data_IF_173953824141
#
_entry.id   IF_173953824141
#
_cell.length_a   1.000
_cell.length_b   1.000
_cell.length_c   1.000
_cell.angle_alpha   90.00
_cell.angle_beta   90.00
_cell.angle_gamma   90.00
#
_symmetry.space_group_name_H-M   'P 1'
#
loop_
_entity.id
_entity.type
_entity.pdbx_description
1 polymer ?
#
# COMPACT_ATOMS: atom_id res chain seq x y z
N UNK A 1 0.87 -1.81 -37.14
CA UNK A 1 0.75 -3.05 -36.05
C UNK A 1 -0.24 -3.96 -37.55
N UNK A 2 -0.26 -5.44 -37.43
CA UNK A 2 -0.66 -6.02 -38.20
C UNK A 2 -2.24 -6.29 -38.05
N UNK A 3 -3.04 -6.46 -38.50
CA UNK A 3 -4.56 -7.14 -37.82
C UNK A 3 -4.58 -8.07 -36.94
N UNK A 4 -3.95 -9.02 -37.51
CA UNK A 4 -3.60 -9.99 -36.10
C UNK A 4 -2.85 -9.50 -34.78
N UNK A 5 -1.85 -8.42 -34.84
CA UNK A 5 -1.39 -7.23 -33.83
C UNK A 5 -2.30 -6.84 -32.91
N UNK A 6 -3.47 -6.06 -33.92
CA UNK A 6 -4.53 -5.37 -32.72
C UNK A 6 -4.98 -6.36 -32.32
N UNK A 7 -5.49 -7.59 -32.87
CA UNK A 7 -6.75 -8.12 -32.40
C UNK A 7 -5.91 -8.67 -30.74
N UNK A 8 -4.64 -9.22 -30.91
CA UNK A 8 -4.15 -9.87 -30.07
C UNK A 8 -3.85 -9.05 -28.94
N UNK A 9 -3.81 -7.62 -29.09
CA UNK A 9 -3.15 -6.69 -28.17
C UNK A 9 -4.87 -6.55 -27.81
N UNK A 10 -6.02 -6.04 -28.13
CA UNK A 10 -7.15 -5.86 -27.63
C UNK A 10 -7.36 -7.10 -26.53
N UNK A 11 -7.52 -8.51 -27.51
CA UNK A 11 -7.17 -10.03 -26.10
C UNK A 11 -7.13 -9.85 -25.31
N UNK A 12 -5.50 -9.50 -24.97
CA UNK A 12 -4.91 -9.51 -24.02
C UNK A 12 -5.01 -8.01 -23.25
N UNK A 13 -5.23 -7.10 -23.32
CA UNK A 13 -6.23 -5.97 -22.83
C UNK A 13 -6.96 -6.68 -21.88
N UNK A 14 -8.31 -6.92 -22.96
CA UNK A 14 -9.49 -7.70 -21.92
C UNK A 14 -8.71 -8.47 -20.85
N UNK A 15 -8.66 -9.59 -21.12
CA UNK A 15 -8.16 -10.40 -20.38
C UNK A 15 -6.96 -10.08 -18.87
N UNK A 16 -6.44 -9.03 -19.25
CA UNK A 16 -5.59 -8.30 -17.93
C UNK A 16 -6.60 -7.49 -17.10
N UNK A 17 -8.08 -6.61 -17.68
CA UNK A 17 -9.20 -5.78 -17.02
C UNK A 17 -9.83 -7.35 -16.19
N UNK A 18 -10.27 -8.19 -16.54
CA UNK A 18 -10.75 -8.97 -15.95
C UNK A 18 -9.83 -9.98 -14.98
N UNK A 19 -8.71 -10.31 -14.96
CA UNK A 19 -7.61 -10.56 -13.98
C UNK A 19 -8.01 -9.65 -13.08
N UNK A 20 -7.47 -7.86 -13.28
CA UNK A 20 -7.24 -7.28 -12.47
C UNK A 20 -8.88 -6.91 -11.24
N UNK A 21 -9.29 -7.28 -12.42
CA UNK A 21 -11.13 -7.24 -11.36
C UNK A 21 -11.39 -8.02 -10.30
N UNK A 22 -10.85 -9.87 -11.07
CA UNK A 22 -10.71 -11.26 -10.29
C UNK A 22 -9.92 -10.60 -9.09
N UNK A 23 -8.57 -10.25 -9.06
CA UNK A 23 -7.31 -10.02 -8.18
C UNK A 23 -7.92 -9.28 -7.09
N UNK A 24 -8.84 -7.91 -7.56
CA UNK A 24 -8.99 -6.73 -6.50
C UNK A 24 -10.42 -7.15 -5.38
N UNK A 25 -11.17 -7.90 -6.39
CA UNK A 25 -12.58 -9.02 -5.35
C UNK A 25 -11.60 -10.19 -4.37
N UNK A 26 -10.56 -10.51 -4.51
CA UNK A 26 -10.28 -11.32 -3.07
C UNK A 26 -9.32 -10.53 -2.23
N UNK A 27 -8.71 -9.23 -2.24
CA UNK A 27 -8.77 -8.75 -0.79
C UNK A 27 -9.40 -8.40 -0.08
N UNK A 28 -9.53 -8.30 1.30
CA UNK A 28 -10.71 -8.34 2.24
C UNK A 28 -11.40 -7.01 2.33
N UNK A 29 -10.94 -6.10 1.91
CA UNK A 29 -11.61 -4.83 1.43
C UNK A 29 -10.69 -4.21 0.20
N UNK A 30 -11.45 -4.13 -0.91
CA UNK A 30 -10.93 -2.57 -1.59
C UNK A 30 -11.81 -1.97 -2.06
N UNK A 31 -11.02 -0.55 -2.26
CA UNK A 31 -12.34 0.71 -2.45
C UNK A 31 -11.88 1.01 -3.93
N UNK A 32 -12.83 1.93 -4.40
CA UNK A 32 -12.73 2.28 -5.85
C UNK A 32 -11.41 3.12 -5.98
N UNK A 33 -11.41 2.88 -7.88
CA UNK A 33 -9.82 3.32 -8.26
C UNK A 33 -9.38 3.24 -7.68
N UNK A 34 -8.72 1.61 -7.57
CA UNK A 34 -7.65 1.17 -7.07
C UNK A 34 -6.93 0.80 -8.28
N UNK A 35 -5.64 0.61 -8.71
CA UNK A 35 -4.78 0.56 -9.90
C UNK A 35 -3.79 -0.59 -8.99
N UNK A 36 -3.74 -1.72 -9.74
CA UNK A 36 -2.61 -2.57 -9.43
C UNK A 36 -1.82 -3.06 -10.62
N UNK A 37 -0.12 -2.61 -10.56
CA UNK A 37 0.37 -2.72 -11.31
C UNK A 37 0.62 -4.76 -12.11
N UNK A 38 1.06 -5.15 -12.96
CA UNK A 38 1.50 -6.35 -13.32
C UNK A 38 2.40 -7.10 -12.34
N UNK A 39 2.33 -9.03 -12.41
CA UNK A 39 3.20 -9.31 -11.78
C UNK A 39 3.47 -9.08 -10.64
N UNK A 40 2.14 -8.68 -9.34
CA UNK A 40 1.87 -8.67 -8.13
C UNK A 40 1.50 -9.97 -7.28
N UNK A 41 2.17 -10.09 -6.02
CA UNK A 41 1.79 -11.08 -5.44
C UNK A 41 1.46 -10.84 -4.34
N UNK A 42 0.44 -11.17 -3.70
CA UNK A 42 -0.61 -10.59 -2.06
C UNK A 42 -1.00 -11.50 -1.58
N UNK A 43 -0.90 -11.48 0.03
CA UNK A 43 -1.58 -12.32 0.84
C UNK A 43 -3.56 -11.62 1.16
N UNK A 44 -3.65 -11.68 -0.32
CA UNK A 44 -5.35 -10.83 -0.62
C UNK A 44 -6.64 -10.84 0.83
N UNK A 45 -6.39 -11.97 1.39
CA UNK A 45 -7.25 -11.84 2.29
C UNK A 45 -7.20 -10.93 3.57
N UNK A 46 -5.29 -10.93 4.41
CA UNK A 46 -5.46 -9.37 5.22
C UNK A 46 -5.46 -8.38 5.08
N UNK A 47 -5.26 -8.05 3.78
CA UNK A 47 -5.00 -6.59 3.05
C UNK A 47 -6.11 -6.27 2.97
N UNK A 48 -6.25 -4.52 3.76
CA UNK A 48 -7.27 -3.64 3.57
C UNK A 48 -6.65 -2.28 2.44
N UNK A 49 -7.32 -2.23 1.61
CA UNK A 49 -6.90 -1.08 0.77
C UNK A 49 -8.51 -0.04 0.64
N UNK A 50 -7.74 1.13 1.11
CA UNK A 50 -8.76 2.10 0.57
C UNK A 50 -8.99 2.48 -0.93
N UNK A 51 -9.79 4.23 -0.95
CA UNK A 51 -10.11 4.32 -2.32
C UNK A 51 -8.49 5.25 -2.71
N UNK A 52 -8.61 5.22 -4.40
CA UNK A 52 -7.96 5.88 -5.07
C UNK A 52 -6.67 5.23 -4.34
N UNK A 53 -6.27 3.82 -4.49
CA UNK A 53 -4.42 3.58 -3.98
C UNK A 53 -4.16 3.72 -5.70
N UNK A 54 -2.90 3.56 -6.06
CA UNK A 54 -1.81 3.04 -7.21
C UNK A 54 -0.83 2.28 -6.51
N UNK A 55 -0.84 0.99 -6.70
CA UNK A 55 -0.04 -0.03 -6.65
C UNK A 55 0.71 -0.66 -8.08
N UNK A 56 2.32 -0.19 -8.11
CA UNK A 56 3.45 -0.01 -9.18
C UNK A 56 3.40 -1.62 -9.34
N UNK A 57 3.86 -1.88 -10.47
CA UNK A 57 3.96 -3.47 -11.01
C UNK A 57 5.02 -3.93 -10.19
N UNK A 58 5.15 -5.83 -10.05
CA UNK A 58 6.20 -6.07 -9.34
C UNK A 58 5.85 -6.04 -7.74
N UNK A 59 4.89 -5.73 -7.37
CA UNK A 59 4.63 -5.44 -5.88
C UNK A 59 4.79 -7.04 -5.31
N UNK A 60 4.69 -7.04 -3.77
CA UNK A 60 4.69 -7.86 -2.64
C UNK A 60 4.15 -7.40 -1.44
N UNK A 61 2.65 -8.35 -1.58
CA UNK A 61 2.36 -7.79 -0.26
C UNK A 61 1.96 -8.86 0.53
N UNK A 62 2.72 -9.12 1.61
CA UNK A 62 3.06 -10.49 2.31
C UNK A 62 2.54 -10.54 3.45
N UNK A 63 1.05 -10.90 4.36
CA UNK A 63 1.33 -10.83 5.87
C UNK A 63 0.48 -11.97 6.22
N UNK A 64 0.87 -13.07 6.80
CA UNK A 64 0.35 -14.25 7.14
C UNK A 64 -0.74 -14.19 8.20
N UNK A 65 -0.51 -13.72 9.13
CA UNK A 65 -1.54 -13.38 10.11
C UNK A 65 -1.78 -12.14 10.63
N UNK A 66 -0.87 -11.16 10.01
CA UNK A 66 -1.23 -9.48 10.37
C UNK A 66 -1.78 -8.82 9.34
N UNK A 67 -2.70 -8.01 10.00
CA UNK A 67 -3.69 -7.25 9.03
C UNK A 67 -2.35 -5.79 7.81
N UNK A 68 -2.23 -5.88 6.73
CA UNK A 68 -1.99 -4.81 5.86
C UNK A 68 -2.83 -3.56 5.72
N UNK A 69 -3.16 -2.48 6.24
CA UNK A 69 -4.18 -1.72 6.11
C UNK A 69 -3.77 -0.43 5.39
N UNK A 70 -4.10 -0.31 4.12
CA UNK A 70 -3.75 0.98 3.28
C UNK A 70 -5.04 1.96 3.28
N UNK A 71 -4.32 2.75 3.71
CA UNK A 71 -5.48 4.09 3.34
C UNK A 71 -5.93 4.48 2.32
N UNK A 72 -6.51 6.50 2.09
CA UNK A 72 -7.34 6.31 0.90
C UNK A 72 -6.01 7.19 0.20
N UNK A 73 -5.84 7.50 -1.18
CA UNK A 73 -5.17 8.18 -1.81
C UNK A 73 -3.20 8.26 -1.55
N UNK A 74 -3.10 6.72 -1.91
CA UNK A 74 -1.93 6.21 -1.22
C UNK A 74 -1.04 6.03 -3.04
N UNK A 75 -0.18 6.13 -2.57
CA UNK A 75 0.93 5.65 -3.98
C UNK A 75 1.93 5.00 -3.83
N UNK A 76 1.81 3.54 -4.36
CA UNK A 76 3.28 2.86 -4.88
C UNK A 76 3.82 3.04 -5.70
N UNK A 77 5.00 2.97 -5.72
CA UNK A 77 6.14 2.83 -7.28
C UNK A 77 6.55 1.39 -7.38
N UNK A 78 6.84 0.69 -8.21
CA UNK A 78 7.00 -0.62 -8.96
C UNK A 78 8.09 -1.36 -7.74
N UNK A 79 7.84 -2.43 -7.83
CA UNK A 79 8.62 -2.70 -6.39
C UNK A 79 9.03 -2.86 -5.27
N UNK A 80 7.63 -2.32 -4.83
CA UNK A 80 6.82 -2.49 -3.22
C UNK A 80 7.30 -3.57 -2.64
N UNK A 81 7.65 -3.94 -1.57
CA UNK A 81 7.46 -5.28 -0.47
C UNK A 81 6.84 -4.28 0.74
N UNK A 82 5.94 -5.34 1.32
CA UNK A 82 5.62 -5.24 2.28
C UNK A 82 5.25 -7.00 3.01
N UNK A 83 6.67 -7.04 4.45
CA UNK A 83 6.71 -7.87 4.62
C UNK A 83 5.95 -7.71 6.43
N UNK A 84 4.73 -8.79 6.61
CA UNK A 84 4.21 -8.15 8.00
C UNK A 84 4.64 -9.49 8.88
N UNK A 85 5.21 -10.46 8.28
CA UNK A 85 5.83 -11.10 9.43
C UNK A 85 7.22 -11.41 9.35
N UNK A 86 7.25 -12.18 10.81
CA UNK A 86 8.94 -12.56 10.94
C UNK A 86 9.27 -13.86 11.68
N UNK A 87 10.53 -14.41 11.00
CA UNK A 87 10.75 -15.68 11.97
C UNK A 87 11.46 -15.56 13.47
N UNK A 88 10.77 -16.36 13.98
CA UNK A 88 11.57 -16.68 15.33
C UNK A 88 13.04 -16.89 15.21
N UNK A 89 13.80 -16.64 15.66
CA UNK A 89 15.23 -16.59 15.17
C UNK A 89 16.33 -16.64 16.33
N UNK A 90 15.53 -16.81 17.57
CA UNK A 90 16.70 -16.73 18.65
C UNK A 90 16.45 -17.61 19.61
N UNK A 91 16.08 -19.14 18.97
CA UNK A 91 16.02 -21.05 19.39
C UNK A 91 17.32 -21.13 19.37
N UNK A 92 18.11 -21.02 20.39
CA UNK A 92 19.52 -21.91 20.39
C UNK A 92 19.19 -23.28 20.10
N UNK A 93 19.94 -23.80 19.14
CA UNK A 93 20.23 -25.49 18.56
C UNK A 93 18.80 -26.16 17.91
N UNK A 94 18.29 -24.81 17.93
CA UNK A 94 17.36 -24.98 16.18
C UNK A 94 17.67 -24.50 15.44
N UNK A 95 17.16 -25.27 14.15
CA UNK A 95 17.53 -25.01 13.09
C UNK A 95 15.89 -23.78 12.43
N UNK A 96 16.34 -22.91 10.97
CA UNK A 96 15.47 -22.17 10.71
C UNK A 96 14.29 -22.93 10.18
N UNK A 97 14.42 -23.77 9.40
CA UNK A 97 13.52 -24.39 9.04
C UNK A 97 12.45 -25.65 9.74
N UNK A 98 12.56 -25.68 11.27
CA UNK A 98 12.17 -26.23 11.89
C UNK A 98 11.65 -25.56 13.11
N UNK A 99 12.23 -24.36 13.34
CA UNK A 99 11.22 -23.20 14.36
C UNK A 99 9.85 -23.03 13.90
N UNK A 100 8.73 -23.39 15.10
CA UNK A 100 7.78 -23.53 15.06
C UNK A 100 7.01 -22.21 15.35
N UNK A 101 6.33 -21.50 14.93
CA UNK A 101 5.63 -20.40 15.39
C UNK A 101 4.34 -19.96 15.34
N UNK A 102 3.48 -19.48 16.19
CA UNK A 102 2.51 -19.38 16.55
C UNK A 102 1.63 -18.21 15.94
N UNK A 103 0.31 -19.03 15.49
CA UNK A 103 -0.87 -18.32 14.71
C UNK A 103 -1.03 -16.56 14.65
N UNK A 104 0.18 -15.96 15.43
CA UNK A 104 -0.66 -14.51 15.82
C UNK A 104 0.35 -13.69 15.93
N UNK A 105 1.61 -13.87 15.69
CA UNK A 105 3.03 -13.27 15.98
C UNK A 105 3.27 -12.16 14.74
N UNK A 106 2.45 -11.65 13.86
CA UNK A 106 2.53 -10.76 12.88
C UNK A 106 1.51 -9.64 13.40
N UNK A 107 2.99 -8.87 13.55
CA UNK A 107 2.36 -7.20 14.00
C UNK A 107 1.69 -6.53 12.33
N UNK A 108 0.56 -5.76 12.93
CA UNK A 108 0.15 -4.89 11.58
C UNK A 108 0.68 -3.92 10.84
N UNK A 109 0.55 -4.14 9.87
CA UNK A 109 1.27 -2.93 8.96
C UNK A 109 0.21 -1.69 8.51
N UNK A 110 0.38 -0.61 9.07
CA UNK A 110 -0.70 0.70 8.69
C UNK A 110 0.11 1.85 7.99
N UNK A 111 -0.72 1.78 6.81
CA UNK A 111 0.06 3.15 5.92
C UNK A 111 -1.48 4.01 5.79
N UNK A 112 -1.08 5.08 6.18
CA UNK A 112 -2.27 6.15 6.59
C UNK A 112 -2.42 7.15 5.09
N UNK A 113 -3.80 7.47 4.85
CA UNK A 113 -3.73 8.69 3.68
C UNK A 113 -2.78 9.51 2.94
N UNK A 114 -2.22 9.47 1.71
CA UNK A 114 -2.14 10.62 1.08
C UNK A 114 -0.64 10.08 1.28
N UNK A 115 -0.12 8.94 1.12
CA UNK A 115 1.36 8.22 1.82
C UNK A 115 1.59 8.10 0.30
N UNK A 116 3.04 8.68 -0.02
CA UNK A 116 3.60 8.24 -1.19
C UNK A 116 4.95 7.44 -0.79
N UNK A 117 4.88 5.70 -1.25
CA UNK A 117 6.15 5.03 -1.23
C UNK A 117 6.72 5.02 -2.58
N UNK A 118 7.95 5.33 -2.68
CA UNK A 118 8.80 5.42 -3.85
C UNK A 118 9.07 3.46 -4.06
N UNK A 119 9.95 3.56 -5.23
CA UNK A 119 10.23 2.07 -6.13
C UNK A 119 11.13 1.49 -5.11
N UNK A 120 11.02 0.32 -5.22
CA UNK A 120 11.79 -0.98 -4.57
C UNK A 120 11.90 -0.53 -3.16
N UNK A 121 11.13 -0.08 -2.08
CA UNK A 121 10.63 0.14 -0.86
C UNK A 121 10.67 -0.84 -0.39
N UNK A 122 11.47 -1.45 0.80
CA UNK A 122 10.59 -2.91 1.54
C UNK A 122 9.93 -2.29 2.83
N UNK A 123 8.98 -2.69 3.04
CA UNK A 123 8.44 -2.15 4.57
C UNK A 123 7.90 -3.38 5.28
N UNK A 124 8.61 -3.36 6.63
CA UNK A 124 8.74 -4.78 7.64
C UNK A 124 7.41 -4.14 8.85
N UNK A 125 7.03 -5.69 9.33
CA UNK A 125 5.75 -5.50 10.44
C UNK A 125 5.74 -5.09 11.56
N UNK A 126 4.95 -4.48 11.82
CA UNK A 126 4.51 -3.67 13.01
C UNK A 126 4.77 -2.34 12.85
N UNK A 127 4.77 -1.81 11.53
CA UNK A 127 5.14 -0.06 11.35
C UNK A 127 4.53 0.10 10.52
N UNK A 128 4.22 1.80 11.30
CA UNK A 128 3.14 2.45 11.09
C UNK A 128 3.68 3.84 10.50
N UNK A 129 2.96 3.84 9.01
CA UNK A 129 3.10 5.14 8.54
C UNK A 129 2.44 6.12 8.32
N UNK A 130 2.90 7.50 8.48
CA UNK A 130 1.60 8.58 9.16
C UNK A 130 1.49 9.33 7.83
N UNK A 131 0.15 10.02 7.93
CA UNK A 131 -0.66 10.91 6.93
C UNK A 131 0.77 11.51 5.88
N UNK A 132 0.38 11.86 4.82
CA UNK A 132 1.05 12.73 4.36
C UNK A 132 2.52 12.59 3.75
N UNK A 133 3.06 11.14 4.58
CA UNK A 133 4.60 10.89 4.32
C UNK A 133 5.27 10.27 3.12
N UNK A 134 6.14 10.34 2.84
CA UNK A 134 7.02 9.88 1.73
C UNK A 134 8.17 9.20 2.09
N UNK A 135 8.19 7.75 1.35
CA UNK A 135 9.25 7.25 1.46
C UNK A 135 9.63 6.89 0.36
N UNK A 136 11.43 7.88 0.19
CA UNK A 136 12.24 7.67 -0.88
C UNK A 136 12.47 6.17 -1.81
N UNK A 137 12.92 5.85 -2.68
CA UNK A 137 13.08 4.86 -3.34
C UNK A 137 14.34 4.14 -2.63
N UNK A 138 13.91 2.70 -2.82
CA UNK A 138 15.32 1.98 -2.27
C UNK A 138 15.16 1.30 -0.86
N UNK A 139 13.84 2.36 -0.42
CA UNK A 139 14.26 2.30 1.69
C UNK A 139 14.16 1.30 1.82
N UNK A 140 14.36 0.66 3.40
CA UNK A 140 13.95 -0.12 3.95
C UNK A 140 13.34 0.32 5.39
N UNK A 141 11.84 0.30 5.47
CA UNK A 141 11.22 0.96 6.34
C UNK A 141 11.54 -0.46 7.59
N UNK A 142 11.85 -0.01 8.83
CA UNK A 142 12.15 -0.71 10.00
C UNK A 142 11.41 0.02 11.23
N UNK A 143 10.78 0.78 11.32
CA UNK A 143 10.25 1.55 12.35
C UNK A 143 9.33 2.74 11.94
N UNK A 144 8.50 3.42 12.46
CA UNK A 144 7.64 4.40 12.43
C UNK A 144 8.12 5.53 11.54
N UNK A 145 6.88 6.02 10.97
CA UNK A 145 7.30 7.28 10.29
C UNK A 145 6.08 7.98 10.38
N UNK A 146 6.63 9.69 10.91
CA UNK A 146 6.27 10.45 11.55
C UNK A 146 4.70 11.34 10.22
N UNK A 147 3.59 11.30 10.50
CA UNK A 147 2.77 12.27 9.76
C UNK A 147 4.09 13.39 9.02
N UNK A 148 3.40 13.21 7.38
CA UNK A 148 4.38 14.56 7.25
C UNK A 148 5.92 14.36 7.04
N UNK A 149 6.76 13.11 7.22
CA UNK A 149 7.85 12.75 6.94
C UNK A 149 8.13 12.34 5.64
N UNK A 150 9.93 13.23 5.59
CA UNK A 150 10.09 12.18 4.21
C UNK A 150 10.91 11.54 4.52
N UNK A 151 11.38 10.08 4.57
CA UNK A 151 12.17 9.34 4.83
C UNK A 151 12.98 8.30 3.93
N UNK A 152 14.23 8.08 3.97
CA UNK A 152 14.88 7.80 2.83
C UNK A 152 16.17 6.78 3.52
N UNK A 153 16.78 5.54 3.42
CA UNK A 153 17.86 4.42 3.27
C UNK A 153 17.54 3.01 3.76
N UNK A 154 18.85 2.71 4.32
CA UNK A 154 18.50 1.43 4.64
C UNK A 154 19.17 1.52 5.88
N UNK A 155 18.67 1.18 6.96
CA UNK A 155 17.62 1.65 7.03
C UNK A 155 16.72 2.40 7.13
N UNK A 156 15.51 2.92 6.59
CA UNK A 156 14.65 4.51 6.28
C UNK A 156 15.36 4.95 7.82
N UNK A 157 15.83 6.66 7.77
CA UNK A 157 15.65 7.53 8.34
C UNK A 157 14.83 9.24 8.00
N UNK A 158 14.38 9.52 8.86
CA UNK A 158 13.92 11.27 8.72
C UNK A 158 14.93 11.73 7.62
N UNK A 159 14.96 12.23 6.41
CA UNK A 159 15.45 13.24 5.97
C UNK A 159 15.24 14.84 6.14
N UNK A 160 13.80 15.21 6.16
CA UNK A 160 13.31 16.30 6.29
C UNK A 160 11.04 16.20 6.10
N UNK A 161 11.18 16.91 6.87
CA UNK A 161 9.46 17.29 7.08
C UNK A 161 9.09 17.82 5.34
N UNK A 162 7.86 17.03 4.75
CA UNK A 162 7.37 17.83 3.66
C UNK A 162 7.09 19.20 3.79
N UNK A 163 6.10 19.42 5.07
CA UNK A 163 5.93 20.98 5.41
C UNK A 163 5.95 20.60 7.20
N UNK A 164 5.97 22.45 6.92
CA UNK A 164 5.83 22.59 8.56
C UNK A 164 4.54 22.17 9.37
N UNK A 165 3.95 22.40 10.60
CA UNK A 165 3.25 21.77 11.53
C UNK A 165 2.20 21.94 11.38
N UNK A 166 2.02 23.68 10.72
CA UNK A 166 0.72 24.57 10.34
C UNK A 166 0.35 23.94 8.85
N UNK A 167 1.03 23.92 7.71
CA UNK A 167 0.90 23.45 6.99
C UNK A 167 0.46 22.11 6.51
N UNK A 168 1.21 21.07 7.52
CA UNK A 168 0.08 19.69 7.40
C UNK A 168 -0.99 20.14 8.19
N UNK A 169 -1.61 20.80 9.23
CA UNK A 169 -2.68 20.63 9.65
C UNK A 169 -3.73 21.22 8.34
N UNK A 170 -3.48 22.30 7.76
CA UNK A 170 -4.18 23.17 6.92
C UNK A 170 -4.37 22.39 5.87
N UNK A 171 -3.38 21.30 5.15
CA UNK A 171 -3.53 20.51 4.81
C UNK A 171 -4.53 19.57 4.66
N UNK A 172 -4.91 18.71 5.52
CA UNK A 172 -5.35 18.01 6.32
C UNK A 172 -6.37 18.21 6.29
N UNK A 173 -7.01 19.78 6.88
CA UNK A 173 -8.30 20.63 7.09
C UNK A 173 -8.74 20.68 5.23
N UNK A 174 -7.87 21.12 4.25
CA UNK A 174 -8.46 21.48 3.10
C UNK A 174 -8.79 19.91 2.42
N UNK A 175 -8.15 18.91 2.71
CA UNK A 175 -8.38 17.49 2.28
C UNK A 175 -9.94 17.11 2.41
N UNK A 176 -10.20 17.33 3.87
CA UNK A 176 -11.19 16.97 4.78
C UNK A 176 -12.45 17.60 4.31
N UNK A 177 -11.74 19.38 3.71
CA UNK A 177 -13.20 20.05 3.13
C UNK A 177 -13.90 20.28 2.05
N UNK A 178 -12.42 19.16 0.96
CA UNK A 178 -12.76 18.50 -0.62
C UNK A 178 -13.70 17.62 -0.08
N UNK A 179 -13.47 16.54 0.76
CA UNK A 179 -14.59 15.09 0.70
C UNK A 179 -15.59 15.49 1.04
N UNK A 180 -16.07 16.31 1.93
CA UNK A 180 -17.26 16.97 2.65
C UNK A 180 -17.63 17.85 1.21
N UNK A 181 -17.41 18.35 0.92
CA UNK A 181 -17.91 18.99 -0.81
C UNK A 181 -18.25 18.52 -1.62
N UNK A 182 -17.84 17.19 -1.90
CA UNK A 182 -17.92 16.25 -3.02
C UNK A 182 -19.03 15.30 -2.31
N UNK A 183 -19.05 15.01 -1.41
CA UNK A 183 -20.34 14.25 -0.89
C UNK A 183 -21.81 14.73 -0.81
N UNK A 184 -21.49 16.22 -0.15
CA UNK A 184 -22.77 17.32 -0.51
C UNK A 184 -22.90 17.25 -1.84
N UNK A 185 -22.30 16.81 -2.70
CA UNK A 185 -22.81 17.20 -4.41
C UNK A 185 -23.49 15.93 -4.77
N UNK A 186 -22.77 14.75 -4.39
CA UNK A 186 -23.18 13.49 -4.56
C UNK A 186 -24.59 13.07 -4.18
N UNK A 187 -24.86 13.60 -2.95
CA UNK A 187 -26.19 13.69 -2.35
C UNK A 187 -26.91 14.50 -3.37
N UNK A 188 -27.20 15.58 -3.83
CA UNK A 188 -27.48 16.30 -4.39
C UNK A 188 -28.16 16.12 -5.34
N UNK A 189 -27.10 15.12 -6.30
CA UNK A 189 -27.66 14.50 -7.56
C UNK A 189 -28.30 13.27 -7.23
N UNK A 190 -28.56 13.21 -6.33
CA UNK A 190 -29.52 11.40 -5.97
C UNK A 190 -30.90 11.59 -5.59
N UNK A 191 -31.32 13.24 -5.48
CA UNK A 191 -32.26 13.80 -4.62
C UNK A 191 -33.22 14.60 -5.72
N UNK A 192 -32.60 14.24 -7.15
CA UNK A 192 -33.26 14.92 -8.65
C UNK A 192 -33.49 13.75 -9.17
#
# INVERSE_FOLDING_TARGET
MSVIGKIMWYIKRSCNFLIKKYLKSRFAECGSEVYLGNNGIATYENIKIGDHVYIGSNYVLQSMHGEIIIGNHVMFGPGVHIHGGNHIYDQVGVYMDTVKKEKNSDSAIVIEDDVWIGANVIILGGVHIGFGSIIGAGSVVTHDVIEGGIYAGNPARLVKMRFDIENIKKHKQILTERIMNRDNRGLNLLVK
#
